data_IF_118864026457
#
_entry.id   IF_118864026457
#
_cell.length_a   1.000
_cell.length_b   1.000
_cell.length_c   1.000
_cell.angle_alpha   90.00
_cell.angle_beta   90.00
_cell.angle_gamma   90.00
#
_symmetry.space_group_name_H-M   'P 1'
#
loop_
_entity.id
_entity.type
_entity.pdbx_description
1 polymer ?
#
# COMPACT_ATOMS: atom_id res chain seq x y z
N UNK A 1 14.59 -0.08 -23.27
CA UNK A 1 15.86 -0.89 -22.55
C UNK A 1 15.62 -0.27 -21.17
N UNK A 2 16.28 -0.95 -20.11
CA UNK A 2 16.43 -0.88 -18.93
C UNK A 2 16.68 0.73 -18.42
N UNK A 3 17.05 1.38 -17.35
CA UNK A 3 17.97 2.45 -17.21
C UNK A 3 18.11 2.40 -15.28
N UNK A 4 19.12 1.91 -14.42
CA UNK A 4 18.82 1.65 -13.57
C UNK A 4 19.68 2.60 -12.84
N UNK A 5 19.52 3.21 -11.34
CA UNK A 5 20.08 3.78 -10.32
C UNK A 5 19.82 3.41 -8.76
N UNK A 6 21.10 3.63 -7.81
CA UNK A 6 20.61 3.76 -6.23
C UNK A 6 20.31 5.87 -6.29
N UNK A 7 19.87 6.29 -6.75
CA UNK A 7 19.74 7.92 -6.67
C UNK A 7 18.47 8.38 -7.06
N UNK A 8 17.63 7.80 -5.39
CA UNK A 8 16.02 8.85 -5.35
C UNK A 8 16.25 9.69 -6.19
N UNK A 9 17.11 10.61 -6.30
CA UNK A 9 16.82 12.20 -6.97
C UNK A 9 16.82 11.95 -8.79
N UNK A 10 17.67 10.90 -8.85
CA UNK A 10 17.73 10.82 -10.47
C UNK A 10 16.64 10.17 -10.09
N UNK A 11 16.03 8.67 -10.04
CA UNK A 11 15.06 8.67 -10.22
C UNK A 11 13.51 8.93 -10.19
N UNK A 12 13.53 9.73 -9.12
CA UNK A 12 12.22 10.80 -8.83
C UNK A 12 12.21 11.65 -10.24
N UNK A 13 13.56 12.11 -10.69
CA UNK A 13 13.38 13.39 -12.47
C UNK A 13 12.77 12.83 -12.56
N UNK A 14 12.93 11.13 -13.41
CA UNK A 14 13.01 10.68 -14.70
C UNK A 14 11.80 9.93 -14.73
N UNK A 15 11.03 8.97 -13.77
CA UNK A 15 10.04 8.03 -13.49
C UNK A 15 9.03 8.80 -12.68
N UNK A 16 9.12 9.80 -11.73
CA UNK A 16 7.66 10.54 -10.93
C UNK A 16 7.03 11.28 -12.04
N UNK A 17 7.19 11.44 -12.85
CA UNK A 17 6.42 12.21 -14.07
C UNK A 17 5.92 11.26 -15.17
N UNK A 18 5.79 9.88 -15.37
CA UNK A 18 5.52 8.70 -15.97
C UNK A 18 4.65 8.41 -14.98
N UNK A 19 5.43 7.97 -13.65
CA UNK A 19 3.84 7.70 -12.36
C UNK A 19 2.61 8.28 -12.16
N UNK A 20 2.96 9.69 -12.20
CA UNK A 20 1.19 10.82 -12.24
C UNK A 20 0.61 10.10 -13.18
N UNK A 21 0.87 9.87 -14.21
CA UNK A 21 -0.06 9.79 -15.31
C UNK A 21 -1.46 9.22 -15.26
N UNK A 22 -0.88 8.14 -13.93
CA UNK A 22 -1.91 6.97 -13.20
C UNK A 22 -1.63 7.09 -11.70
N UNK A 23 -1.47 8.18 -10.76
CA UNK A 23 -1.77 7.62 -9.81
C UNK A 23 -1.94 6.76 -8.79
N UNK A 24 -3.46 6.17 -8.95
CA UNK A 24 -4.22 5.26 -8.72
C UNK A 24 -3.46 3.94 -8.71
N UNK A 25 -3.08 3.55 -10.03
CA UNK A 25 -2.11 2.26 -10.29
C UNK A 25 -0.85 2.44 -9.56
N UNK A 26 -0.13 3.81 -9.39
CA UNK A 26 1.02 3.92 -9.06
C UNK A 26 1.10 4.34 -7.27
N UNK A 27 0.35 3.89 -6.92
CA UNK A 27 0.08 4.51 -5.47
C UNK A 27 0.96 4.48 -4.81
N UNK A 28 1.40 3.03 -4.57
CA UNK A 28 2.52 2.40 -4.33
C UNK A 28 3.95 3.15 -4.27
N UNK A 29 4.41 3.20 -5.32
CA UNK A 29 5.80 3.97 -5.96
C UNK A 29 5.87 5.09 -5.80
N UNK A 30 4.38 6.30 -6.14
CA UNK A 30 4.59 7.43 -5.18
C UNK A 30 4.48 7.53 -3.92
N UNK A 31 3.98 6.64 -2.98
CA UNK A 31 3.60 6.93 -1.77
C UNK A 31 5.57 6.41 -1.38
N UNK A 32 6.10 5.06 -2.21
CA UNK A 32 7.72 5.38 -1.66
C UNK A 32 8.48 6.43 -1.81
N UNK A 33 8.18 7.40 -2.92
CA UNK A 33 8.56 8.87 -3.16
C UNK A 33 8.77 9.59 -2.93
N UNK A 34 7.39 9.73 -1.81
CA UNK A 34 7.01 10.57 -1.00
C UNK A 34 8.01 10.44 0.65
N UNK A 35 7.77 9.18 0.91
CA UNK A 35 8.76 8.82 2.14
C UNK A 35 10.29 8.93 2.06
N UNK A 36 10.65 8.83 1.18
CA UNK A 36 12.12 8.85 0.64
C UNK A 36 12.48 10.69 0.84
N UNK A 37 11.62 11.22 0.00
CA UNK A 37 11.84 12.33 -0.02
C UNK A 37 11.33 13.09 1.60
N UNK A 38 10.57 12.48 1.96
CA UNK A 38 10.34 13.08 3.75
C UNK A 38 11.78 12.61 4.68
N UNK A 39 12.92 12.10 3.88
CA UNK A 39 13.63 11.55 5.12
C UNK A 39 13.67 9.81 5.28
N UNK A 40 13.14 9.19 4.63
CA UNK A 40 13.10 7.59 5.13
C UNK A 40 14.17 7.00 4.97
N UNK A 41 14.84 6.16 5.48
CA UNK A 41 16.41 5.23 4.99
C UNK A 41 15.53 4.43 4.21
N UNK A 42 16.44 4.07 3.46
CA UNK A 42 16.83 2.59 2.67
C UNK A 42 18.13 2.38 2.63
N UNK A 43 17.88 1.17 2.62
CA UNK A 43 19.40 1.08 2.38
C UNK A 43 19.80 -0.25 0.72
N UNK A 44 20.57 0.26 0.53
CA UNK A 44 20.77 -0.27 -1.06
C UNK A 44 19.82 -0.21 -1.92
N UNK A 45 18.92 0.60 -2.61
CA UNK A 45 17.74 0.55 -2.98
C UNK A 45 18.41 0.16 -4.51
N UNK A 46 17.21 -0.08 -5.37
CA UNK A 46 17.52 -0.34 -7.05
C UNK A 46 17.00 0.63 -7.78
N UNK A 47 16.42 1.63 -8.01
CA UNK A 47 15.36 2.21 -9.17
C UNK A 47 15.68 1.69 -10.31
N UNK A 48 14.40 1.79 -11.16
CA UNK A 48 14.87 1.31 -12.66
C UNK A 48 13.30 2.06 -13.58
N UNK A 49 13.92 2.43 -14.79
CA UNK A 49 12.90 2.76 -15.75
C UNK A 49 13.08 2.13 -17.29
N UNK A 50 12.22 1.87 -17.94
CA UNK A 50 12.31 1.44 -18.90
C UNK A 50 12.02 2.61 -19.76
N UNK A 51 12.48 2.38 -21.34
CA UNK A 51 12.73 3.43 -21.93
C UNK A 51 12.23 2.68 -23.60
N UNK A 52 11.65 3.52 -24.09
CA UNK A 52 11.21 3.18 -25.60
C UNK A 52 11.04 4.45 -26.79
N UNK A 53 11.53 4.46 -27.57
CA UNK A 53 11.50 5.58 -28.49
C UNK A 53 11.79 7.11 -27.87
N UNK A 54 12.59 7.15 -26.51
CA UNK A 54 13.42 8.13 -25.61
C UNK A 54 12.35 8.62 -24.40
N UNK A 55 11.37 8.08 -24.76
CA UNK A 55 9.95 8.29 -23.29
C UNK A 55 10.13 7.28 -22.67
N UNK A 56 9.62 7.31 -21.63
CA UNK A 56 9.62 6.34 -20.01
C UNK A 56 8.32 5.58 -20.16
N UNK A 57 8.66 4.30 -20.28
CA UNK A 57 7.43 3.67 -20.48
C UNK A 57 6.97 2.11 -19.59
N UNK A 58 7.68 2.14 -18.64
CA UNK A 58 7.48 1.44 -17.75
C UNK A 58 8.85 1.59 -16.28
N UNK A 59 8.48 1.43 -15.00
CA UNK A 59 9.10 1.94 -14.18
C UNK A 59 9.02 0.97 -12.80
N UNK A 60 9.80 0.69 -12.21
CA UNK A 60 10.06 -0.48 -11.29
C UNK A 60 10.87 0.27 -10.17
N UNK A 61 10.57 0.11 -9.18
CA UNK A 61 11.79 0.07 -7.39
C UNK A 61 11.38 -1.12 -6.89
N UNK A 62 12.85 -0.82 -5.73
CA UNK A 62 13.21 -1.96 -5.05
C UNK A 62 13.96 -1.15 -3.97
N UNK A 63 13.39 -1.42 -2.69
CA UNK A 63 13.71 -1.03 -1.89
C UNK A 63 13.74 -1.81 -0.41
N UNK A 64 14.93 -2.64 -0.33
CA UNK A 64 15.20 -4.29 0.54
C UNK A 64 14.63 -3.35 2.26
N UNK A 65 14.11 -4.92 2.77
CA UNK A 65 14.16 -5.88 2.57
C UNK A 65 12.31 -6.13 1.58
N UNK A 66 12.22 -4.82 1.17
CA UNK A 66 10.31 -4.88 0.96
C UNK A 66 10.70 -6.00 -0.66
N UNK A 67 9.77 -6.45 -1.45
CA UNK A 67 9.50 -7.34 -2.50
C UNK A 67 9.83 -5.67 -3.70
N UNK A 68 10.52 -6.18 -4.71
CA UNK A 68 10.57 -5.04 -5.97
C UNK A 68 8.83 -4.97 -6.62
N UNK A 69 8.86 -3.59 -6.44
CA UNK A 69 7.54 -3.00 -7.19
C UNK A 69 7.69 -3.06 -8.87
N UNK A 70 6.71 -3.54 -9.13
CA UNK A 70 6.22 -3.91 -10.63
C UNK A 70 4.94 -3.20 -10.92
N UNK A 71 4.59 -1.95 -10.82
CA UNK A 71 3.11 -1.59 -10.41
C UNK A 71 2.68 -0.88 -11.72
N UNK A 72 4.57 0.22 -12.35
CA UNK A 72 4.21 0.58 -13.63
C UNK A 72 5.21 -0.29 -14.45
N UNK A 73 5.12 -1.51 -14.84
CA UNK A 73 5.59 -2.42 -15.75
C UNK A 73 5.06 -2.83 -16.97
N UNK A 74 5.19 -2.69 -17.84
CA UNK A 74 4.28 -3.68 -19.01
C UNK A 74 5.20 -4.64 -19.17
N UNK A 75 3.86 -5.63 -19.65
CA UNK A 75 4.40 -6.94 -19.84
C UNK A 75 5.68 -7.52 -20.81
N UNK A 76 6.31 -7.05 -21.75
CA UNK A 76 7.00 -6.73 -22.62
C UNK A 76 8.53 -6.34 -21.94
N UNK A 77 8.63 -5.64 -20.69
CA UNK A 77 9.39 -5.08 -19.94
C UNK A 77 10.11 -5.69 -19.23
N UNK A 78 8.93 -7.26 -18.94
CA UNK A 78 9.57 -8.03 -17.75
C UNK A 78 10.91 -8.91 -18.06
N UNK A 79 10.66 -9.40 -19.07
CA UNK A 79 12.07 -10.15 -19.79
C UNK A 79 13.52 -9.62 -19.70
N UNK A 80 13.33 -8.69 -20.68
CA UNK A 80 14.51 -7.45 -20.25
C UNK A 80 14.57 -7.19 -18.76
N UNK A 81 13.52 -7.26 -17.95
CA UNK A 81 13.78 -6.20 -16.30
C UNK A 81 14.73 -7.90 -15.82
N UNK A 82 14.21 -8.71 -15.65
CA UNK A 82 14.40 -9.84 -15.46
C UNK A 82 16.18 -10.40 -16.03
N UNK A 83 16.25 -10.23 -17.30
CA UNK A 83 17.83 -10.26 -17.60
C UNK A 83 18.52 -9.31 -17.14
N UNK A 84 18.29 -8.59 -17.23
CA UNK A 84 19.37 -6.91 -16.56
C UNK A 84 19.90 -7.44 -15.02
N UNK A 85 18.50 -7.93 -14.18
CA UNK A 85 18.76 -8.24 -12.76
C UNK A 85 19.61 -9.62 -12.81
N UNK A 86 20.13 -10.34 -13.23
CA UNK A 86 20.34 -11.92 -13.57
C UNK A 86 19.82 -12.61 -13.14
N UNK A 87 18.61 -12.39 -12.71
CA UNK A 87 17.40 -13.17 -12.22
C UNK A 87 17.37 -13.04 -11.19
N UNK A 88 18.01 -12.18 -10.42
CA UNK A 88 17.79 -12.10 -8.71
C UNK A 88 16.07 -10.95 -8.64
N UNK A 89 14.65 -11.71 -8.54
CA UNK A 89 13.84 -11.19 -8.18
C UNK A 89 13.16 -12.09 -7.04
N UNK A 90 13.92 -11.93 -5.97
CA UNK A 90 13.83 -13.11 -4.52
C UNK A 90 12.37 -12.91 -4.16
N UNK A 91 12.03 -11.35 -4.16
CA UNK A 91 9.95 -11.33 -4.06
C UNK A 91 10.01 -9.87 -4.83
N UNK A 92 9.05 -9.94 -5.44
CA UNK A 92 8.39 -8.88 -6.22
C UNK A 92 6.68 -8.86 -6.62
N UNK A 93 5.97 -7.42 -6.42
CA UNK A 93 4.75 -6.98 -6.08
C UNK A 93 4.05 -6.39 -7.52
N UNK A 94 3.18 -6.71 -8.38
CA UNK A 94 2.88 -6.18 -9.58
C UNK A 94 1.39 -6.93 -10.13
N UNK A 95 1.04 -6.14 -10.76
CA UNK A 95 -0.37 -6.69 -11.67
C UNK A 95 -0.09 -8.06 -11.94
N UNK A 96 -1.58 -9.03 -12.13
CA UNK A 96 -1.44 -9.85 -11.78
C UNK A 96 -0.53 -10.38 -14.02
N UNK A 97 -1.04 -9.65 -14.52
CA UNK A 97 -0.38 -10.22 -16.07
C UNK A 97 0.90 -10.07 -15.89
N UNK A 98 1.58 -9.12 -15.06
CA UNK A 98 3.49 -8.38 -14.91
C UNK A 98 4.08 -9.37 -14.70
N UNK A 99 3.22 -10.07 -12.88
CA UNK A 99 3.39 -11.22 -11.72
C UNK A 99 3.83 -12.35 -12.73
N UNK A 100 2.59 -12.57 -13.34
CA UNK A 100 2.18 -14.29 -14.10
C UNK A 100 3.78 -14.02 -15.58
N UNK A 101 4.02 -13.21 -15.91
CA UNK A 101 5.20 -12.97 -17.28
C UNK A 101 6.37 -13.33 -16.02
N UNK A 102 6.42 -12.44 -14.78
CA UNK A 102 7.60 -13.14 -13.99
C UNK A 102 7.54 -14.64 -13.47
N UNK A 103 6.89 -14.87 -13.42
CA UNK A 103 6.67 -16.91 -12.98
C UNK A 103 7.00 -17.31 -14.02
N UNK A 104 6.40 -17.25 -15.39
CA UNK A 104 6.73 -17.67 -16.25
C UNK A 104 7.98 -17.60 -16.53
N UNK A 105 9.08 -16.88 -16.15
CA UNK A 105 10.53 -16.85 -16.71
C UNK A 105 11.09 -17.38 -15.51
N UNK A 106 11.00 -17.29 -13.87
CA UNK A 106 11.60 -17.42 -13.21
C UNK A 106 10.82 -18.61 -12.22
N UNK A 107 10.24 -19.59 -12.69
CA UNK A 107 9.48 -20.30 -12.45
C UNK A 107 8.12 -20.38 -11.44
N UNK A 108 8.02 -21.26 -10.57
CA UNK A 108 6.74 -21.36 -9.48
C UNK A 108 7.31 -20.54 -8.64
N UNK A 109 6.78 -19.47 -7.87
CA UNK A 109 7.17 -18.98 -6.68
C UNK A 109 6.59 -19.83 -5.45
N UNK A 110 7.40 -19.68 -4.18
CA UNK A 110 7.21 -20.51 -3.33
C UNK A 110 6.28 -20.06 -1.81
N UNK A 111 5.53 -18.67 -2.45
CA UNK A 111 4.71 -17.48 -1.86
C UNK A 111 4.10 -16.67 -3.25
N UNK A 112 2.36 -17.08 -3.09
CA UNK A 112 1.68 -16.47 -3.71
C UNK A 112 0.47 -15.37 -2.62
N UNK A 113 0.45 -14.40 -2.59
CA UNK A 113 -0.93 -13.59 -1.82
C UNK A 113 -1.19 -12.39 -2.98
N UNK A 114 -2.69 -12.45 -3.34
CA UNK A 114 -3.08 -11.91 -3.98
C UNK A 114 -3.89 -10.77 -3.67
N UNK A 115 -3.99 -9.30 -4.12
CA UNK A 115 -4.42 -8.60 -3.36
C UNK A 115 -5.42 -7.73 -4.45
N UNK A 116 -6.50 -6.86 -4.27
CA UNK A 116 -7.26 -6.23 -5.37
C UNK A 116 -7.14 -4.64 -4.73
N UNK A 117 -6.41 -3.73 -5.65
CA UNK A 117 -6.70 -2.72 -5.41
C UNK A 117 -8.19 -2.18 -5.31
N UNK A 118 -8.57 -1.46 -4.99
CA UNK A 118 -10.10 -0.50 -5.10
C UNK A 118 -9.83 0.94 -5.29
N UNK A 119 -10.34 1.28 -5.15
CA UNK A 119 -10.39 2.54 -5.08
C UNK A 119 -11.88 3.26 -4.64
N UNK A 120 -11.98 4.32 -3.98
CA UNK A 120 -13.70 4.92 -3.27
C UNK A 120 -14.07 5.67 -4.85
N UNK A 121 -15.33 5.17 -4.76
CA UNK A 121 -16.28 6.09 -5.90
C UNK A 121 -17.02 7.07 -4.69
N UNK A 122 -18.36 6.75 -4.55
CA UNK A 122 -19.25 8.06 -3.63
C UNK A 122 -19.15 7.30 -2.33
N UNK A 123 -18.34 7.82 -1.55
CA UNK A 123 -18.49 6.81 0.23
C UNK A 123 -20.18 6.90 0.48
N UNK A 124 -20.13 5.48 1.06
CA UNK A 124 -21.29 5.10 1.67
C UNK A 124 -21.12 5.46 3.36
N UNK A 125 -21.35 6.36 4.04
CA UNK A 125 -21.58 6.36 5.50
C UNK A 125 -22.15 4.79 6.63
N UNK A 126 -21.26 3.96 6.88
CA UNK A 126 -22.38 2.50 7.65
C UNK A 126 -22.83 3.50 8.89
N UNK A 127 -24.23 2.80 9.15
CA UNK A 127 -24.95 3.34 10.41
C UNK A 127 -24.20 2.73 11.32
N UNK A 128 -23.51 2.96 12.24
CA UNK A 128 -22.56 1.66 13.12
C UNK A 128 -22.18 3.06 14.92
N UNK A 129 -22.70 2.41 15.94
CA UNK A 129 -22.61 3.42 17.29
C UNK A 129 -21.22 3.27 17.18
N UNK A 130 -21.21 5.24 17.44
CA UNK A 130 -19.26 5.72 18.04
C UNK A 130 -19.51 6.90 17.28
N UNK A 131 -17.78 7.18 17.21
CA UNK A 131 -17.75 8.05 16.34
C UNK A 131 -15.78 8.17 16.25
N UNK A 132 -15.50 8.36 14.92
CA UNK A 132 -14.23 8.42 14.48
C UNK A 132 -13.67 9.56 15.13
N UNK A 133 -12.12 9.61 15.34
CA UNK A 133 -11.22 11.01 15.71
C UNK A 133 -9.39 10.03 15.41
N UNK A 134 -9.21 11.32 15.29
CA UNK A 134 -7.93 10.93 14.92
C UNK A 134 -7.20 10.36 16.47
N UNK A 135 -5.69 9.54 15.95
CA UNK A 135 -5.12 9.55 17.46
C UNK A 135 -4.33 10.53 17.91
N UNK A 136 -4.26 10.27 19.24
CA UNK A 136 -3.34 11.43 20.07
C UNK A 136 -1.92 10.33 20.60
N UNK A 137 -1.17 11.41 21.02
CA UNK A 137 0.17 10.67 21.84
C UNK A 137 -0.22 9.86 23.08
N UNK A 138 -1.34 9.61 23.48
CA UNK A 138 -2.02 8.97 24.48
C UNK A 138 -2.41 7.57 24.28
N UNK A 139 -2.44 7.82 22.86
CA UNK A 139 -2.77 6.29 22.00
C UNK A 139 -1.48 5.61 21.68
N UNK A 140 -0.35 5.74 22.16
CA UNK A 140 0.35 5.13 21.12
C UNK A 140 0.95 3.37 21.77
N UNK A 141 0.65 3.41 23.13
CA UNK A 141 0.83 2.21 23.69
C UNK A 141 -0.30 1.13 23.16
N UNK A 142 -1.53 1.62 22.92
CA UNK A 142 -2.53 0.72 22.24
C UNK A 142 -1.93 0.24 20.71
N UNK A 143 -1.72 1.46 19.98
CA UNK A 143 -1.52 1.52 18.91
C UNK A 143 -0.48 0.53 18.58
N UNK A 144 0.62 0.67 19.17
CA UNK A 144 1.55 -0.47 19.15
C UNK A 144 1.07 -1.87 19.15
N UNK A 145 0.26 -2.41 20.28
CA UNK A 145 -0.59 -3.52 20.04
C UNK A 145 -1.24 -3.63 19.00
N UNK A 146 -2.03 -3.00 18.94
CA UNK A 146 -2.97 -3.59 17.58
C UNK A 146 -2.08 -3.74 16.11
N UNK A 147 -0.80 -2.84 16.18
CA UNK A 147 -0.22 -3.10 15.07
C UNK A 147 0.43 -4.72 14.66
N UNK A 148 0.90 -4.78 16.62
CA UNK A 148 1.53 -6.16 17.05
C UNK A 148 0.82 -7.41 16.28
N UNK A 149 -0.51 -7.15 17.09
CA UNK A 149 -1.67 -8.27 16.47
C UNK A 149 -2.25 -8.31 15.33
N UNK A 150 -2.34 -7.53 14.23
CA UNK A 150 -2.25 -6.87 13.35
C UNK A 150 -1.34 -8.04 12.08
N UNK A 151 0.16 -7.86 12.45
CA UNK A 151 1.37 -8.22 12.16
C UNK A 151 1.29 -9.58 12.26
N UNK A 152 0.89 -10.64 13.41
CA UNK A 152 0.88 -11.56 14.05
C UNK A 152 -0.51 -12.55 13.22
N UNK A 153 -1.32 -12.00 13.08
CA UNK A 153 -2.96 -12.16 12.69
C UNK A 153 -2.64 -12.29 10.96
N UNK A 154 -1.86 -11.35 9.87
CA UNK A 154 -1.65 -11.22 8.58
C UNK A 154 -0.75 -11.85 8.05
N UNK A 155 0.51 -11.98 9.27
CA UNK A 155 2.22 -12.25 8.43
C UNK A 155 2.54 -11.05 7.89
N UNK A 156 1.78 -9.82 8.18
CA UNK A 156 2.08 -8.54 7.43
C UNK A 156 3.08 -7.92 8.70
N UNK A 157 4.10 -7.65 9.23
CA UNK A 157 4.81 -6.97 9.79
C UNK A 157 6.33 -7.22 10.06
N UNK A 158 7.11 -6.02 9.44
CA UNK A 158 8.22 -5.93 9.34
C UNK A 158 8.93 -4.67 9.95
N UNK A 159 10.47 -4.98 10.61
CA UNK A 159 11.30 -3.59 11.38
C UNK A 159 10.22 -3.16 12.66
N UNK A 160 10.50 -2.31 13.23
CA UNK A 160 10.30 -1.92 14.52
C UNK A 160 8.71 -1.57 14.29
N UNK A 161 7.85 -1.66 15.09
CA UNK A 161 6.75 -1.40 14.83
C UNK A 161 6.36 -0.19 16.06
N UNK A 162 7.06 -0.23 17.14
CA UNK A 162 7.19 1.22 17.76
C UNK A 162 7.51 2.64 17.41
N UNK A 163 8.62 2.68 16.68
CA UNK A 163 9.49 3.44 15.78
C UNK A 163 8.33 3.73 14.56
N UNK A 164 7.63 2.77 13.77
CA UNK A 164 6.57 3.08 12.87
C UNK A 164 5.56 3.57 13.35
N UNK A 165 4.59 2.76 14.56
CA UNK A 165 3.82 3.43 15.03
C UNK A 165 4.01 5.13 15.67
N UNK A 166 4.71 5.35 16.14
CA UNK A 166 5.26 6.70 17.09
C UNK A 166 5.24 8.23 15.88
N UNK A 167 6.02 7.34 14.50
CA UNK A 167 6.44 8.38 13.22
C UNK A 167 4.70 8.57 12.70
N UNK A 168 3.96 7.43 12.24
CA UNK A 168 2.89 7.86 11.65
C UNK A 168 2.13 8.60 12.78
N UNK A 169 1.66 8.64 13.73
CA UNK A 169 1.27 9.22 15.15
C UNK A 169 1.49 10.62 15.06
N UNK A 170 2.88 10.98 14.83
CA UNK A 170 3.42 12.35 14.69
C UNK A 170 2.79 13.01 13.31
N UNK A 171 3.25 11.95 12.46
CA UNK A 171 2.40 12.60 11.08
C UNK A 171 1.02 12.57 11.09
N UNK A 172 0.05 12.16 12.04
CA UNK A 172 -1.72 12.25 12.16
C UNK A 172 -1.92 11.57 10.91
N UNK A 173 -0.98 10.75 10.92
CA UNK A 173 -2.05 9.34 10.04
C UNK A 173 -2.82 7.91 10.74
N UNK A 174 -2.75 7.81 12.17
CA UNK A 174 -3.95 7.11 12.58
C UNK A 174 -5.08 7.65 12.91
N UNK A 175 -6.28 6.83 12.80
CA UNK A 175 -7.65 7.08 13.04
C UNK A 175 -8.21 6.19 13.93
N UNK A 176 -9.09 6.84 15.17
CA UNK A 176 -9.67 5.38 16.16
C UNK A 176 -11.40 5.88 15.71
N UNK A 177 -11.93 4.35 15.93
CA UNK A 177 -13.59 4.53 15.68
C UNK A 177 -13.25 4.02 17.50
N UNK A 178 -14.28 4.82 18.01
CA UNK A 178 -14.60 4.77 19.70
C UNK A 178 -15.77 4.46 19.77
N UNK A 179 -16.49 3.51 20.59
CA UNK A 179 -17.60 3.05 20.76
C UNK A 179 -17.75 2.31 22.03
N UNK A 180 -18.90 2.49 22.65
CA UNK A 180 -19.00 1.77 24.11
C UNK A 180 -17.60 2.58 25.39
N UNK A 181 -17.30 3.62 24.88
CA UNK A 181 -16.65 4.54 25.19
C UNK A 181 -14.99 3.71 25.34
N UNK A 182 -14.63 3.34 24.63
CA UNK A 182 -13.41 2.86 24.26
C UNK A 182 -12.65 2.61 22.55
N UNK A 183 -11.96 2.63 22.50
CA UNK A 183 -11.34 2.21 20.90
C UNK A 183 -11.94 1.15 20.81
N UNK A 184 -12.23 1.12 19.49
CA UNK A 184 -12.98 -0.27 19.34
C UNK A 184 -11.94 -0.69 17.57
N UNK A 185 -11.68 0.05 16.57
CA UNK A 185 -10.77 -0.26 15.50
C UNK A 185 -10.01 0.80 15.30
N UNK A 186 -9.12 0.61 14.06
CA UNK A 186 -8.61 1.32 13.48
C UNK A 186 -8.33 1.06 12.23
N UNK A 187 -7.89 2.31 11.53
CA UNK A 187 -7.81 2.40 10.40
C UNK A 187 -6.05 3.67 10.14
N UNK A 188 -5.25 3.23 9.49
CA UNK A 188 -4.16 3.86 9.04
C UNK A 188 -4.02 4.85 7.44
N UNK A 189 -3.63 5.99 7.32
CA UNK A 189 -3.78 6.65 5.93
C UNK A 189 -2.23 6.73 5.86
N UNK A 190 -2.01 6.38 4.36
CA UNK A 190 -1.11 6.90 4.02
C UNK A 190 -0.41 8.56 3.56
N UNK A 191 0.31 9.44 4.19
CA UNK A 191 0.49 10.21 3.04
C UNK A 191 0.34 10.62 1.90
N UNK A 192 -0.49 11.73 1.51
CA UNK A 192 -0.95 11.73 0.00
C UNK A 192 0.35 11.74 -0.88
N UNK A 193 0.14 11.48 -2.03
CA UNK A 193 1.22 11.40 -3.20
C UNK A 193 0.29 11.06 -4.48
N UNK A 194 0.68 12.05 -5.15
CA UNK A 194 0.18 12.67 -6.95
C UNK A 194 -1.38 12.22 -6.90
N UNK A 195 -1.67 13.11 -5.58
CA UNK A 195 -3.69 13.58 -5.19
C UNK A 195 -4.30 12.11 -4.72
N UNK A 196 -3.41 11.30 -4.25
CA UNK A 196 -3.49 9.67 -3.62
C UNK A 196 -3.31 9.52 -2.36
N UNK A 197 -4.51 9.25 -1.43
CA UNK A 197 -4.03 9.00 -0.24
C UNK A 197 -4.50 7.26 -0.38
N UNK A 198 -3.68 6.62 0.24
CA UNK A 198 -4.31 5.20 0.46
C UNK A 198 -4.41 4.59 2.39
N UNK A 199 -5.62 3.61 2.68
CA UNK A 199 -5.97 3.31 3.53
C UNK A 199 -4.94 2.17 4.01
N UNK A 200 -4.89 1.93 4.92
CA UNK A 200 -4.05 0.79 5.46
C UNK A 200 -2.82 0.63 6.50
N UNK A 201 -3.02 0.15 7.73
CA UNK A 201 -3.31 -1.38 7.74
C UNK A 201 -5.14 -0.63 8.58
N UNK A 202 -5.95 -1.93 8.78
CA UNK A 202 -7.29 -1.61 9.26
C UNK A 202 -7.08 -2.90 9.93
N UNK A 203 -7.41 -2.76 11.48
CA UNK A 203 -7.36 -3.56 12.46
C UNK A 203 -8.60 -3.05 13.69
N UNK A 204 -9.48 -4.20 13.71
CA UNK A 204 -10.45 -4.60 14.84
C UNK A 204 -10.29 -5.81 15.68
N UNK A 205 -10.12 -5.80 16.64
CA UNK A 205 -9.48 -6.49 17.90
C UNK A 205 -10.48 -7.72 17.37
N UNK A 206 -10.15 -9.17 17.68
CA UNK A 206 -11.40 -9.74 17.88
C UNK A 206 -12.50 -9.85 18.43
N UNK A 207 -12.11 -9.56 20.12
CA UNK A 207 -13.41 -9.39 21.05
C UNK A 207 -14.64 -8.04 20.04
N UNK A 208 -14.67 -6.94 19.14
CA UNK A 208 -14.81 -5.90 18.69
C UNK A 208 -15.48 -6.17 17.34
N UNK A 209 -15.11 -7.31 16.77
CA UNK A 209 -15.46 -7.73 15.24
C UNK A 209 -16.85 -8.30 14.96
N UNK A 210 -16.88 -7.88 13.74
CA UNK A 210 -18.56 -8.14 13.27
C UNK A 210 -19.82 -7.30 13.93
N UNK A 211 -19.24 -5.95 14.22
CA UNK A 211 -19.86 -5.08 15.10
C UNK A 211 -19.64 -3.76 13.86
N UNK A 212 -19.55 -4.02 12.97
CA UNK A 212 -19.36 -2.50 11.81
C UNK A 212 -18.24 -1.45 11.97
N UNK A 213 -17.23 -2.03 12.84
CA UNK A 213 -16.30 -0.66 13.15
C UNK A 213 -15.07 -0.70 12.37
N UNK A 214 -14.58 -2.28 11.41
CA UNK A 214 -13.92 -1.85 10.47
C UNK A 214 -14.39 -1.06 9.47
N UNK A 215 -15.32 -1.31 8.80
CA UNK A 215 -16.19 -0.08 8.02
C UNK A 215 -16.53 0.85 8.56
N UNK A 216 -16.54 1.36 9.57
CA UNK A 216 -17.50 2.31 10.51
C UNK A 216 -15.40 3.58 10.29
N UNK A 217 -14.03 2.44 10.76
CA UNK A 217 -12.87 3.90 10.98
C UNK A 217 -12.54 3.80 9.63
N UNK A 218 -13.03 2.91 8.80
CA UNK A 218 -12.37 2.98 7.25
C UNK A 218 -13.07 4.29 6.51
N UNK A 219 -14.52 4.41 6.60
CA UNK A 219 -15.22 5.31 6.08
C UNK A 219 -14.97 6.71 6.55
N UNK A 220 -14.88 6.95 8.22
CA UNK A 220 -14.06 8.32 8.67
C UNK A 220 -12.87 8.76 8.46
N UNK A 221 -12.09 7.67 7.95
CA UNK A 221 -10.64 7.75 7.77
C UNK A 221 -11.21 8.02 6.18
N UNK A 222 -11.62 7.81 5.42
CA UNK A 222 -11.60 7.97 4.12
C UNK A 222 -12.14 9.58 3.88
N UNK A 223 -13.32 9.93 4.46
CA UNK A 223 -14.30 11.33 4.51
C UNK A 223 -12.92 12.53 5.02
N UNK A 224 -12.43 12.02 5.89
CA UNK A 224 -11.03 12.96 6.46
C UNK A 224 -10.25 12.95 5.41
N UNK A 225 -9.76 12.16 4.57
CA UNK A 225 -8.62 12.01 4.08
C UNK A 225 -9.56 12.92 2.54
N UNK A 226 -10.36 13.77 2.38
CA UNK A 226 -11.21 13.68 0.96
C UNK A 226 -11.26 14.93 1.48
N UNK A 227 -11.90 15.34 2.48
CA UNK A 227 -11.77 16.35 3.04
C UNK A 227 -10.63 17.92 3.04
N UNK A 228 -9.56 16.84 3.61
CA UNK A 228 -8.58 18.05 4.44
C UNK A 228 -7.07 17.28 3.29
N UNK A 229 -6.91 15.98 2.92
CA UNK A 229 -5.46 15.71 2.24
C UNK A 229 -5.43 14.93 0.77
N UNK A 230 -6.17 14.89 0.17
CA UNK A 230 -6.35 14.09 -0.94
C UNK A 230 -7.72 14.23 -2.14
N UNK A 231 -7.51 13.97 -3.40
CA UNK A 231 -7.98 14.18 -4.10
C UNK A 231 -8.97 12.44 -4.07
N UNK A 232 -7.83 11.26 -3.73
CA UNK A 232 -8.69 9.94 -4.02
C UNK A 232 -8.18 9.53 -3.03
N UNK A 233 -9.15 8.22 -2.55
CA UNK A 233 -8.94 7.62 -1.64
C UNK A 233 -8.89 5.83 -2.19
N UNK A 234 -7.66 5.45 -2.05
CA UNK A 234 -8.06 3.76 -2.35
C UNK A 234 -7.26 2.83 -1.00
N UNK A 235 -7.18 1.56 -1.46
CA UNK A 235 -6.99 0.59 -0.83
C UNK A 235 -6.60 -0.60 -1.27
N UNK A 236 -5.97 -1.60 -0.78
CA UNK A 236 -5.30 -3.32 -0.81
C UNK A 236 -6.50 -3.56 -0.07
N UNK A 237 -6.54 -4.87 -0.33
CA UNK A 237 -6.92 -6.40 0.60
C UNK A 237 -6.81 -7.58 0.04
N UNK A 238 -6.43 -7.98 0.75
CA UNK A 238 -6.43 -9.58 0.58
C UNK A 238 -7.80 -10.43 -0.84
N UNK A 239 -7.91 -10.93 -1.39
CA UNK A 239 -8.74 -11.51 -2.19
C UNK A 239 -9.08 -12.72 -1.86
N UNK A 240 -8.65 -13.13 -0.84
CA UNK A 240 -9.06 -14.56 0.36
C UNK A 240 -9.71 -14.04 1.17
N UNK A 241 -10.22 -12.46 1.77
CA UNK A 241 -10.75 -12.16 2.37
C UNK A 241 -12.21 -11.75 2.22
N UNK A 242 -13.53 -12.50 1.67
CA UNK A 242 -14.52 -12.52 1.45
C UNK A 242 -15.07 -11.02 1.98
N UNK A 243 -14.64 -10.76 3.68
CA UNK A 243 -15.42 -9.77 4.60
C UNK A 243 -14.67 -8.77 3.95
N UNK A 244 -13.94 -8.20 4.38
CA UNK A 244 -13.17 -6.97 3.90
C UNK A 244 -13.19 -6.92 2.59
N UNK A 245 -13.44 -7.57 1.50
CA UNK A 245 -14.02 -7.24 0.28
C UNK A 245 -15.54 -6.57 -0.10
N UNK A 246 -16.53 -7.76 0.79
CA UNK A 246 -17.71 -6.95 0.85
C UNK A 246 -17.99 -5.91 1.72
N UNK A 247 -17.14 -5.63 2.77
CA UNK A 247 -16.75 -4.43 3.57
C UNK A 247 -16.95 -3.13 2.75
N UNK A 248 -15.35 -3.17 1.90
CA UNK A 248 -15.09 -2.12 1.20
C UNK A 248 -16.13 -1.91 0.16
N UNK A 249 -16.55 -2.70 -0.26
CA UNK A 249 -18.06 -2.22 -1.78
C UNK A 249 -18.71 -1.66 -0.96
N UNK A 250 -19.17 -1.83 0.39
CA UNK A 250 -20.70 -1.74 0.63
C UNK A 250 -20.18 -0.26 1.49
N UNK A 251 -18.87 0.25 1.58
CA UNK A 251 -18.88 1.66 1.35
C UNK A 251 -18.28 2.46 0.20
N UNK A 252 -18.80 2.19 -0.71
CA UNK A 252 -18.40 2.78 -1.74
C UNK A 252 -17.26 2.79 -2.63
N UNK A 253 -16.53 1.65 -2.22
CA UNK A 253 -15.00 1.08 -3.35
C UNK A 253 -15.37 0.48 -4.27
N UNK A 254 -14.47 0.31 -5.12
CA UNK A 254 -14.74 0.50 -6.71
C UNK A 254 -13.58 -0.58 -6.69
N UNK A 255 -13.51 -1.68 -7.60
CA UNK A 255 -12.27 -2.90 -7.74
C UNK A 255 -11.67 -2.01 -9.05
N UNK A 256 -10.11 -1.47 -9.22
CA UNK A 256 -9.48 -1.04 -9.85
C UNK A 256 -8.85 -2.48 -10.79
N UNK A 257 -7.95 -2.91 -10.18
CA UNK A 257 -7.18 -3.89 -10.76
C UNK A 257 -6.45 -4.98 -9.42
N UNK A 258 -5.97 -6.27 -10.15
CA UNK A 258 -5.73 -7.22 -8.84
C UNK A 258 -4.37 -7.30 -8.83
N UNK A 259 -3.40 -7.42 -8.12
CA UNK A 259 -1.64 -7.61 -7.76
C UNK A 259 -1.38 -9.55 -7.60
N UNK A 260 -0.30 -9.53 -7.71
CA UNK A 260 0.23 -10.66 -6.69
C UNK A 260 1.71 -9.92 -5.99
N UNK A 261 1.43 -10.51 -4.87
CA UNK A 261 2.99 -10.48 -4.36
C UNK A 261 3.56 -11.83 -4.32
N UNK A 262 4.76 -11.92 -5.07
CA UNK A 262 5.13 -13.57 -5.59
C UNK A 262 6.60 -13.31 -4.30
N UNK A 263 7.08 -14.70 -3.76
CA UNK A 263 8.37 -14.92 -2.97
C UNK A 263 8.56 -16.13 -4.04
N UNK A 264 9.93 -16.01 -4.10
CA UNK A 264 10.72 -17.26 -4.65
C UNK A 264 11.73 -17.83 -3.43
N UNK A 265 12.51 -18.80 -3.17
CA UNK A 265 13.32 -19.23 -2.73
C UNK A 265 15.00 -18.89 -2.93
#
# INVERSE_FOLDING_TARGET
MWTFTSSFDEYARVAEPFLLGDPVRNTVALTVLANLRAGMPTKDPVFGWWTVDGQVRGSMFWTPPHPAGLFAVPVEAVAPLVEALDGRLPACVGPLEVTGAATRLLGPPSRVVSERLYRLGTLTVPDVPGSGRLATPGDLPLLVSWYQAFGEETGMGEGDVVDRVARRLAARELFLWEAEQAPASLAALSPEAGGVCRIGPVYTPPSRRRRGYGAAVTAHASRVALEERCEQVVLFTDLANPTSNAIYQSIGYEPVSDYAHLTYD
#
